data_IF_804737306767
#
_entry.id   IF_804737306767
#
_cell.length_a   1.000
_cell.length_b   1.000
_cell.length_c   1.000
_cell.angle_alpha   90.00
_cell.angle_beta   90.00
_cell.angle_gamma   90.00
#
_symmetry.space_group_name_H-M   'P 1'
#
loop_
_entity.id
_entity.type
_entity.pdbx_description
1 polymer ?
#
# COMPACT_ATOMS: atom_id res chain seq x y z
N UNK A 1 -2.89 16.70 -1.73
CA UNK A 1 -2.86 17.18 -0.87
C UNK A 1 -1.44 17.40 -1.01
N UNK A 2 -0.25 16.63 -0.71
CA UNK A 2 1.18 17.55 -0.87
C UNK A 2 1.52 19.12 -1.89
N UNK A 3 1.17 18.88 -3.10
CA UNK A 3 0.60 19.41 -3.95
C UNK A 3 -0.26 20.81 -3.89
N UNK A 4 -1.31 20.37 -3.33
CA UNK A 4 -2.16 21.25 -2.44
C UNK A 4 -2.03 22.36 -1.90
N UNK A 5 -1.37 22.21 -0.84
CA UNK A 5 -0.53 22.37 0.46
C UNK A 5 -1.42 22.21 1.59
N UNK A 6 -2.24 20.53 1.52
CA UNK A 6 -3.12 20.38 2.16
C UNK A 6 -2.81 19.58 3.56
N UNK A 7 -1.74 19.20 2.97
CA UNK A 7 -1.01 18.67 3.96
C UNK A 7 0.46 19.18 4.00
N UNK A 8 1.13 19.25 5.31
CA UNK A 8 2.25 19.62 5.95
C UNK A 8 3.16 18.47 5.40
N UNK A 9 4.68 18.75 4.84
CA UNK A 9 5.79 17.80 4.99
C UNK A 9 6.05 17.19 6.32
N UNK A 10 5.85 15.81 6.72
CA UNK A 10 5.87 15.33 8.39
C UNK A 10 4.69 15.13 8.88
N UNK A 11 3.37 16.00 8.16
CA UNK A 11 2.65 15.68 8.89
C UNK A 11 1.78 13.90 8.95
N UNK A 12 1.02 13.47 10.08
CA UNK A 12 0.90 12.32 9.51
C UNK A 12 -0.67 12.59 8.95
N UNK A 13 -1.27 11.49 8.44
CA UNK A 13 -2.67 11.39 7.38
C UNK A 13 -3.30 10.15 7.70
N UNK A 14 -4.37 9.96 8.13
CA UNK A 14 -4.86 9.13 8.36
C UNK A 14 -5.96 8.52 7.54
N UNK A 15 -5.73 7.37 7.29
CA UNK A 15 -6.84 7.00 5.93
C UNK A 15 -7.75 5.80 6.44
N UNK A 16 -8.87 6.14 6.46
CA UNK A 16 -9.58 4.42 6.72
C UNK A 16 -10.02 4.06 5.27
N UNK A 17 -10.11 2.41 5.23
CA UNK A 17 -10.62 2.23 4.04
C UNK A 17 -11.76 1.67 3.92
N UNK A 18 -12.40 0.94 3.01
CA UNK A 18 -14.30 0.83 2.70
C UNK A 18 -14.69 -0.39 4.06
N UNK A 19 -13.28 -1.35 4.71
CA UNK A 19 -13.52 -2.16 5.78
C UNK A 19 -13.39 -1.45 7.57
N UNK A 20 -12.91 -0.15 7.13
CA UNK A 20 -12.72 0.31 8.68
C UNK A 20 -11.28 0.28 9.14
N UNK A 21 -10.79 -0.22 8.16
CA UNK A 21 -9.00 -0.79 8.81
C UNK A 21 -8.19 0.60 8.89
N UNK A 22 -7.04 1.26 9.41
CA UNK A 22 -6.64 2.46 9.01
C UNK A 22 -5.45 2.12 8.89
N UNK A 23 -4.36 3.09 7.86
CA UNK A 23 -3.46 3.39 7.76
C UNK A 23 -3.00 4.99 7.93
N UNK A 24 -2.14 4.84 8.70
CA UNK A 24 -1.28 6.39 8.79
C UNK A 24 0.12 6.32 7.63
N UNK A 25 -0.10 7.63 7.16
CA UNK A 25 1.17 7.97 6.44
C UNK A 25 1.94 9.40 6.25
N UNK A 26 2.95 9.30 6.51
CA UNK A 26 3.30 11.09 5.90
C UNK A 26 4.59 10.82 4.60
N UNK A 27 4.64 12.33 4.27
CA UNK A 27 5.66 12.32 3.18
C UNK A 27 6.84 13.31 3.62
N UNK A 28 7.69 13.28 2.77
CA UNK A 28 8.71 14.26 2.87
C UNK A 28 8.87 14.60 1.31
N UNK A 29 9.59 15.64 0.43
CA UNK A 29 9.55 15.97 -0.70
C UNK A 29 11.08 15.76 -1.05
N UNK A 30 10.99 15.26 -2.36
CA UNK A 30 12.63 14.43 -2.98
C UNK A 30 12.67 15.86 -3.77
N UNK A 31 11.53 16.54 -4.95
CA UNK A 31 12.07 17.78 -5.39
C UNK A 31 10.37 18.03 -5.28
N UNK A 32 10.24 19.47 -4.96
CA UNK A 32 9.51 20.46 -4.73
C UNK A 32 8.76 20.87 -6.43
N UNK A 33 9.81 20.99 -7.39
CA UNK A 33 9.44 21.87 -8.67
C UNK A 33 9.23 20.57 -9.08
N UNK A 34 9.73 19.70 -9.22
CA UNK A 34 9.43 18.40 -10.00
C UNK A 34 7.86 17.87 -9.87
N UNK A 35 7.62 17.82 -8.47
CA UNK A 35 6.25 17.31 -7.50
C UNK A 35 6.41 15.90 -6.99
N UNK A 36 7.31 16.01 -6.79
CA UNK A 36 8.10 14.72 -6.09
C UNK A 36 8.13 14.32 -4.64
N UNK A 37 6.82 13.02 -4.32
CA UNK A 37 7.60 13.14 -2.55
C UNK A 37 8.21 11.61 -2.49
N UNK A 38 8.43 11.27 -1.41
CA UNK A 38 8.64 10.30 -0.71
C UNK A 38 7.76 9.90 0.34
N UNK A 39 6.63 8.56 -0.06
CA UNK A 39 5.64 8.93 1.64
C UNK A 39 5.80 7.50 2.13
N UNK A 40 6.21 7.81 3.41
CA UNK A 40 6.04 6.51 4.47
C UNK A 40 4.75 6.43 4.92
N UNK A 41 4.33 5.05 4.54
CA UNK A 41 2.77 4.46 4.81
C UNK A 41 3.22 3.09 5.93
N UNK A 42 2.45 3.43 6.77
CA UNK A 42 2.39 2.85 7.94
C UNK A 42 1.01 1.58 8.24
N UNK A 43 0.66 0.33 7.93
CA UNK A 43 -0.02 -0.25 8.53
C UNK A 43 0.62 -2.08 9.44
N UNK A 44 -0.53 -2.70 9.84
CA UNK A 44 -0.18 -4.04 10.52
C UNK A 44 -0.49 -4.82 9.67
N UNK A 45 0.22 -6.31 9.28
CA UNK A 45 0.06 -7.39 8.92
C UNK A 45 -0.21 -8.43 9.61
N UNK A 46 -0.96 -9.58 9.07
CA UNK A 46 -0.83 -10.54 10.43
C UNK A 46 -0.89 -12.15 9.62
N UNK A 47 0.00 -12.64 10.06
CA UNK A 47 -0.25 -13.98 9.51
C UNK A 47 -1.44 -14.81 9.18
N UNK A 48 -1.56 -15.36 8.03
CA UNK A 48 -2.96 -16.05 8.09
C UNK A 48 -2.66 -16.98 7.75
N UNK A 49 -1.98 -17.39 7.11
CA UNK A 49 -1.61 -19.17 6.24
C UNK A 49 -0.08 -19.49 6.30
N UNK A 50 0.35 -20.87 6.93
CA UNK A 50 1.78 -21.36 6.02
C UNK A 50 1.32 -22.40 5.07
N UNK A 51 1.82 -22.05 3.88
CA UNK A 51 1.46 -23.13 2.86
C UNK A 51 2.50 -23.37 1.43
N UNK A 52 1.71 -24.86 1.30
CA UNK A 52 2.93 -25.58 0.01
C UNK A 52 1.99 -25.09 -1.59
N UNK A 53 2.33 -23.88 -1.78
CA UNK A 53 1.38 -24.02 -3.21
C UNK A 53 1.79 -25.29 -4.41
N UNK A 54 0.70 -26.47 -4.62
CA UNK A 54 1.64 -27.30 -6.25
C UNK A 54 1.10 -26.65 -7.31
N UNK A 55 2.05 -26.96 -7.93
CA UNK A 55 1.83 -26.33 -9.15
C UNK A 55 1.99 -27.76 -10.49
N UNK A 56 0.82 -28.22 -10.92
CA UNK A 56 0.97 -29.60 -11.83
C UNK A 56 0.56 -29.49 -13.04
N UNK A 57 1.65 -29.36 -13.83
CA UNK A 57 1.51 -29.07 -15.17
C UNK A 57 0.02 -29.93 -16.69
N UNK A 58 -0.06 -30.74 -15.46
CA UNK A 58 -1.16 -31.60 -16.52
C UNK A 58 -2.87 -30.54 -15.50
N UNK A 59 -3.28 -30.06 -14.67
CA UNK A 59 -3.88 -29.25 -14.21
C UNK A 59 -4.23 -28.26 -15.01
N UNK A 60 -5.40 -28.37 -15.84
CA UNK A 60 -5.77 -26.99 -16.62
C UNK A 60 -5.85 -26.01 -16.42
N UNK A 61 -6.03 -25.93 -14.80
CA UNK A 61 -6.33 -24.29 -14.09
C UNK A 61 -4.65 -24.29 -13.49
N UNK A 62 -4.16 -24.23 -13.45
CA UNK A 62 -2.97 -24.34 -12.60
C UNK A 62 -2.40 -23.13 -12.65
N UNK A 63 -3.24 -21.79 -13.46
CA UNK A 63 -2.60 -20.69 -13.65
C UNK A 63 -4.28 -19.70 -13.60
N UNK A 64 -5.13 -20.49 -12.37
CA UNK A 64 -5.97 -20.07 -12.49
C UNK A 64 -7.09 -20.23 -13.58
N UNK A 65 -8.45 -20.01 -13.26
CA UNK A 65 -9.36 -20.50 -14.12
C UNK A 65 -9.98 -18.82 -14.42
N UNK A 66 -10.61 -18.95 -15.89
CA UNK A 66 -11.03 -17.74 -16.81
C UNK A 66 -12.13 -17.57 -17.03
#
# INVERSE_FOLDING_TARGET
>A
LAADNKLDEGQPWVQESILGSLFTARYRWLDRVAGTIEPTIIGTAFVNAEATLLLDEQDPFCWGIR
#
